data_IF_680629029427
#
_entry.id   IF_680629029427
#
_cell.length_a   1.000
_cell.length_b   1.000
_cell.length_c   1.000
_cell.angle_alpha   90.00
_cell.angle_beta   90.00
_cell.angle_gamma   90.00
#
_symmetry.space_group_name_H-M   'P 1'
#
loop_
_entity.id
_entity.type
_entity.pdbx_description
1 polymer ?
#
# COMPACT_ATOMS: atom_id res chain seq x y z
N UNK A 1 -36.56 -9.97 16.71
CA UNK A 1 -35.59 -9.09 16.25
C UNK A 1 -34.91 -9.40 14.93
N UNK A 2 -35.42 -9.03 13.94
CA UNK A 2 -34.90 -8.65 12.85
C UNK A 2 -33.74 -8.63 12.36
N UNK A 3 -32.88 -9.17 12.45
CA UNK A 3 -31.06 -8.68 11.87
C UNK A 3 -31.02 -7.73 10.84
N UNK A 4 -30.40 -6.83 11.01
CA UNK A 4 -30.12 -5.96 9.73
C UNK A 4 -29.36 -6.36 8.48
N UNK A 5 -28.86 -7.78 9.02
CA UNK A 5 -28.52 -7.93 7.52
C UNK A 5 -29.48 -9.05 6.96
N UNK A 6 -30.76 -9.18 6.93
CA UNK A 6 -31.43 -9.55 6.13
C UNK A 6 -32.35 -8.24 5.59
N UNK A 7 -32.26 -7.42 6.63
CA UNK A 7 -32.97 -5.95 6.01
C UNK A 7 -32.00 -5.59 4.42
N UNK A 8 -30.46 -5.80 4.69
CA UNK A 8 -29.10 -5.13 3.66
C UNK A 8 -29.42 -6.52 2.71
N UNK A 9 -29.23 -7.94 3.27
CA UNK A 9 -29.85 -8.28 1.89
C UNK A 9 -30.88 -9.16 1.48
N UNK A 10 -31.32 -8.35 0.12
CA UNK A 10 -32.71 -8.41 -0.23
C UNK A 10 -32.90 -9.02 -1.05
N UNK A 11 -31.70 -9.90 -1.53
CA UNK A 11 -31.99 -11.64 -2.13
C UNK A 11 -31.46 -12.37 -1.39
N UNK A 12 -31.52 -12.59 0.09
CA UNK A 12 -30.73 -13.70 0.88
C UNK A 12 -29.88 -14.53 -0.10
N UNK A 13 -28.78 -13.52 -0.15
CA UNK A 13 -27.27 -14.09 -1.18
C UNK A 13 -26.14 -15.13 -0.09
N UNK A 14 -26.56 -14.38 0.93
CA UNK A 14 -25.39 -14.81 2.31
C UNK A 14 -24.35 -13.52 1.85
N UNK A 15 -24.04 -13.06 0.98
CA UNK A 15 -22.64 -12.08 0.27
C UNK A 15 -23.66 -11.10 0.24
N UNK A 16 -23.11 -9.87 0.91
CA UNK A 16 -23.22 -8.51 0.34
C UNK A 16 -22.53 -7.93 -0.12
N UNK A 17 -22.77 -6.96 -1.58
CA UNK A 17 -22.61 -6.36 -2.45
C UNK A 17 -22.18 -4.90 -1.84
N UNK A 18 -21.09 -4.36 -1.85
CA UNK A 18 -20.44 -2.99 -1.89
C UNK A 18 -21.19 -2.17 -1.13
N UNK A 19 -22.78 -2.15 -2.36
CA UNK A 19 -23.68 -1.19 -1.93
C UNK A 19 -24.79 -2.00 -0.52
N UNK A 20 -24.49 -2.81 -0.76
CA UNK A 20 -25.68 -3.67 0.67
C UNK A 20 -24.54 -3.70 1.67
N UNK A 21 -23.58 -3.24 1.60
CA UNK A 21 -22.72 -3.51 2.84
C UNK A 21 -23.01 -1.93 3.77
N UNK A 22 -23.06 -0.74 2.58
CA UNK A 22 -22.80 0.48 3.03
C UNK A 22 -24.21 0.91 3.87
N UNK A 23 -25.72 -0.20 3.24
CA UNK A 23 -26.53 0.07 3.78
C UNK A 23 -26.66 -0.75 4.74
N UNK A 24 -26.09 -1.97 4.86
CA UNK A 24 -26.19 -2.85 6.46
C UNK A 24 -25.57 -1.39 7.45
N UNK A 25 -24.00 -1.16 7.08
CA UNK A 25 -23.41 0.01 8.26
C UNK A 25 -24.31 1.36 8.46
N UNK A 26 -24.73 1.63 7.58
CA UNK A 26 -25.96 2.75 7.40
C UNK A 26 -26.72 2.56 9.23
N UNK A 27 -27.53 1.19 9.01
CA UNK A 27 -28.30 0.79 9.81
C UNK A 27 -27.97 0.27 11.35
N UNK A 28 -26.93 -0.09 11.13
CA UNK A 28 -26.28 -0.19 12.38
C UNK A 28 -25.64 1.00 13.05
N UNK A 29 -25.37 1.99 12.35
CA UNK A 29 -24.67 3.19 13.07
C UNK A 29 -26.30 3.95 13.43
N UNK A 30 -27.16 3.83 13.04
CA UNK A 30 -28.36 4.27 13.27
C UNK A 30 -29.03 3.61 14.50
N UNK A 31 -28.92 2.01 14.76
CA UNK A 31 -29.22 1.71 15.74
C UNK A 31 -28.21 2.02 16.82
N UNK A 32 -26.91 2.49 16.96
CA UNK A 32 -25.89 2.59 17.51
C UNK A 32 -26.47 4.02 18.32
N UNK A 33 -26.94 4.78 17.68
CA UNK A 33 -27.39 6.44 17.79
C UNK A 33 -29.14 5.97 18.46
N UNK A 34 -29.40 4.99 19.05
CA UNK A 34 -30.76 4.81 19.37
C UNK A 34 -31.71 4.92 18.76
N UNK A 35 -31.85 5.37 17.57
CA UNK A 35 -33.08 5.17 16.62
C UNK A 35 -33.61 3.92 15.99
N UNK A 36 -34.50 3.68 15.82
CA UNK A 36 -35.10 2.31 16.14
C UNK A 36 -34.98 1.92 14.20
N UNK A 37 -34.80 0.71 14.23
CA UNK A 37 -34.48 0.40 12.61
C UNK A 37 -35.78 -0.17 12.13
N UNK A 38 -35.77 0.33 11.22
CA UNK A 38 -37.56 -0.03 10.39
C UNK A 38 -37.92 -1.21 9.69
N UNK A 39 -38.89 -1.95 10.49
CA UNK A 39 -38.89 -3.32 9.62
C UNK A 39 -38.81 -3.37 8.34
N UNK A 40 -39.24 -2.49 7.61
CA UNK A 40 -38.91 -2.51 6.12
C UNK A 40 -37.74 -1.43 5.38
N UNK A 41 -37.12 -1.75 4.49
CA UNK A 41 -36.31 -0.68 4.30
C UNK A 41 -37.60 -0.08 3.50
N UNK A 42 -37.15 1.62 3.58
CA UNK A 42 -37.48 2.52 2.59
C UNK A 42 -36.89 2.63 1.32
N UNK A 43 -37.69 2.73 0.01
CA UNK A 43 -37.02 2.93 -1.26
C UNK A 43 -36.28 3.67 -1.45
N UNK A 44 -36.03 4.71 -0.58
CA UNK A 44 -35.10 5.53 -0.99
C UNK A 44 -33.31 5.10 -0.33
N UNK A 45 -33.39 3.95 0.53
CA UNK A 45 -31.97 3.13 0.97
C UNK A 45 -31.95 2.19 0.34
N UNK A 46 -32.60 1.80 -0.65
CA UNK A 46 -32.31 0.73 -1.74
C UNK A 46 -31.08 1.15 -2.50
N UNK A 47 -30.19 0.48 -2.60
CA UNK A 47 -29.43 1.01 -3.78
C UNK A 47 -29.84 1.09 -5.46
N UNK A 48 -28.69 1.70 -6.00
CA UNK A 48 -29.57 1.63 -7.46
C UNK A 48 -28.63 0.09 -8.22
N UNK A 49 -28.23 -0.21 -7.57
CA UNK A 49 -27.64 -1.73 -8.19
C UNK A 49 -28.62 -2.57 -8.26
N UNK A 50 -29.59 -2.63 -7.08
CA UNK A 50 -30.62 -3.77 -6.86
C UNK A 50 -31.64 -3.32 -7.65
N UNK A 51 -31.53 -1.68 -7.58
CA UNK A 51 -32.60 -1.40 -8.80
C UNK A 51 -32.49 -1.59 -9.60
N UNK A 52 -31.43 -1.58 -10.60
CA UNK A 52 -31.14 -1.61 -12.03
C UNK A 52 -31.25 -3.32 -12.15
N UNK A 53 -30.40 -4.21 -10.96
CA UNK A 53 -30.32 -5.44 -11.68
C UNK A 53 -32.40 -6.05 -11.88
N UNK A 54 -33.28 -5.42 -10.88
CA UNK A 54 -34.85 -5.57 -11.18
C UNK A 54 -35.38 -5.05 -12.19
N UNK A 55 -34.72 -3.59 -12.69
CA UNK A 55 -35.47 -3.30 -14.10
C UNK A 55 -34.94 -4.05 -15.16
N UNK A 56 -33.31 -4.75 -14.96
CA UNK A 56 -33.21 -5.43 -16.12
C UNK A 56 -33.96 -7.09 -15.98
N UNK A 57 -34.53 -7.55 -15.11
CA UNK A 57 -34.90 -8.45 -14.79
C UNK A 57 -36.81 -8.21 -15.40
N UNK A 58 -37.13 -7.46 -14.89
CA UNK A 58 -38.41 -6.71 -15.72
C UNK A 58 -38.24 -6.59 -17.18
N UNK A 59 -37.58 -5.92 -17.24
CA UNK A 59 -37.12 -5.59 -19.15
C UNK A 59 -37.10 -7.13 -19.80
N UNK A 60 -35.94 -8.13 -18.80
CA UNK A 60 -36.01 -9.61 -19.56
C UNK A 60 -37.66 -10.21 -19.47
N UNK A 61 -38.25 -9.87 -18.13
CA UNK A 61 -39.64 -10.46 -18.24
C UNK A 61 -40.59 -9.87 -19.53
N UNK A 62 -40.64 -8.82 -19.62
CA UNK A 62 -41.01 -8.28 -20.54
C UNK A 62 -40.64 -8.20 -22.19
N UNK A 63 -39.34 -7.89 -22.34
CA UNK A 63 -38.89 -9.27 -23.82
C UNK A 63 -39.28 -10.92 -23.62
N UNK A 64 -39.58 -11.28 -22.80
CA UNK A 64 -39.81 -12.55 -23.26
C UNK A 64 -41.30 -12.73 -23.49
N UNK A 65 -42.11 -12.11 -22.51
CA UNK A 65 -43.50 -11.58 -22.47
C UNK A 65 -43.75 -11.67 -24.11
N UNK A 66 -43.00 -10.52 -24.92
CA UNK A 66 -43.42 -9.83 -26.17
C UNK A 66 -42.78 -11.12 -27.21
N UNK A 67 -41.96 -11.96 -26.55
CA UNK A 67 -41.32 -12.93 -27.44
C UNK A 67 -42.26 -14.26 -27.33
N UNK A 68 -43.25 -14.24 -26.52
CA UNK A 68 -44.09 -15.11 -26.28
C UNK A 68 -44.89 -15.11 -27.02
N UNK A 69 -45.93 -13.75 -26.90
CA UNK A 69 -46.85 -12.63 -27.96
C UNK A 69 -46.72 -12.82 -29.07
N UNK A 70 -45.29 -12.68 -29.52
CA UNK A 70 -44.72 -12.82 -30.75
C UNK A 70 -45.22 -13.95 -31.39
N UNK A 71 -44.45 -14.85 -30.41
CA UNK A 71 -44.62 -16.48 -31.20
C UNK A 71 -45.96 -16.92 -31.18
N UNK A 72 -46.85 -16.71 -30.24
CA UNK A 72 -48.15 -17.24 -30.73
C UNK A 72 -48.97 -16.27 -32.09
N UNK A 73 -48.08 -15.51 -32.54
CA UNK A 73 -48.94 -14.89 -33.93
C UNK A 73 -47.99 -15.62 -35.54
N UNK A 74 -47.16 -16.37 -34.84
CA UNK A 74 -46.38 -16.98 -36.47
C UNK A 74 -46.71 -18.07 -36.65
N UNK A 75 -47.38 -19.22 -35.35
CA UNK A 75 -47.54 -20.56 -36.03
C UNK A 75 -49.39 -20.99 -36.13
N UNK A 76 -49.04 -20.09 -37.63
CA UNK A 76 -50.40 -20.70 -38.73
C UNK A 76 -49.92 -20.75 -40.31
N UNK A 77 -48.93 -22.06 -39.87
CA UNK A 77 -48.84 -22.96 -41.00
C UNK A 77 -48.21 -24.58 -40.81
N UNK A 78 -48.87 -25.52 -41.04
CA UNK A 78 -48.94 -26.73 -40.96
C UNK A 78 -47.90 -27.43 -40.15
N UNK A 79 -48.41 -28.86 -39.64
CA UNK A 79 -48.22 -30.19 -39.28
C UNK A 79 -47.24 -30.36 -37.84
N UNK A 80 -48.32 -31.17 -37.13
CA UNK A 80 -47.96 -31.67 -35.78
C UNK A 80 -47.50 -32.95 -35.98
N UNK A 81 -47.54 -34.19 -35.06
CA UNK A 81 -46.69 -34.43 -33.39
C UNK A 81 -45.81 -34.78 -33.14
N UNK A 82 -45.62 -34.82 -31.86
CA UNK A 82 -45.32 -36.07 -30.73
C UNK A 82 -43.64 -35.63 -29.99
N UNK A 83 -43.52 -35.75 -28.92
CA UNK A 83 -44.61 -35.94 -27.57
C UNK A 83 -43.17 -35.73 -26.51
N UNK A 84 -43.68 -35.38 -25.28
CA UNK A 84 -43.42 -35.70 -23.70
C UNK A 84 -42.60 -34.67 -22.99
N UNK A 85 -42.83 -34.14 -21.87
CA UNK A 85 -41.88 -33.44 -20.95
C UNK A 85 -42.09 -34.63 -19.78
N UNK A 86 -41.80 -34.37 -18.25
CA UNK A 86 -40.66 -33.53 -17.79
C UNK A 86 -40.14 -34.39 -17.19
N UNK A 87 -39.46 -33.92 -15.54
CA UNK A 87 -38.91 -33.90 -14.54
C UNK A 87 -38.16 -34.79 -14.28
N UNK A 88 -36.82 -34.45 -12.88
CA UNK A 88 -36.85 -33.36 -11.62
C UNK A 88 -35.43 -33.96 -10.75
N UNK A 89 -34.83 -33.23 -10.35
CA UNK A 89 -34.13 -32.77 -8.87
C UNK A 89 -33.54 -33.86 -8.81
N UNK A 90 -32.06 -33.55 -8.23
CA UNK A 90 -31.87 -33.22 -6.50
C UNK A 90 -30.39 -32.71 -6.84
N UNK A 91 -30.61 -31.75 -6.07
CA UNK A 91 -29.13 -31.02 -5.07
C UNK A 91 -28.04 -32.06 -4.29
N UNK A 92 -26.97 -32.10 -3.18
CA UNK A 92 -26.07 -31.02 -3.26
C UNK A 92 -24.79 -31.85 -2.93
N UNK A 93 -23.81 -31.33 -2.98
CA UNK A 93 -23.00 -31.10 -1.58
C UNK A 93 -21.44 -30.74 -1.68
N UNK A 94 -20.67 -30.01 -1.20
CA UNK A 94 -19.65 -29.22 -0.71
C UNK A 94 -18.88 -30.29 0.06
N UNK A 95 -17.44 -29.97 0.00
CA UNK A 95 -16.31 -30.15 0.95
C UNK A 95 -15.46 -30.63 0.45
N UNK A 96 -13.55 -30.03 0.22
CA UNK A 96 -12.58 -30.65 -0.08
C UNK A 96 -12.34 -30.81 1.11
N UNK A 97 -11.21 -31.89 1.69
CA UNK A 97 -10.02 -31.44 1.28
C UNK A 97 -8.36 -33.21 1.58
N UNK A 98 -7.71 -32.84 0.31
CA UNK A 98 -6.84 -33.64 1.40
C UNK A 98 -6.03 -34.76 0.49
N UNK A 99 -4.51 -34.64 0.01
CA UNK A 99 -3.47 -35.43 -0.09
C UNK A 99 -3.59 -36.87 -1.26
N UNK A 100 -2.39 -36.65 -1.80
CA UNK A 100 -1.30 -38.24 -1.98
C UNK A 100 -1.97 -39.09 -3.28
N UNK A 101 -0.71 -39.32 -3.93
CA UNK A 101 -0.55 -40.35 -4.20
C UNK A 101 -0.93 -41.25 -6.08
N UNK A 102 -0.27 -41.26 -7.20
CA UNK A 102 0.23 -42.50 -8.09
C UNK A 102 -1.16 -42.52 -9.05
N UNK A 103 -0.57 -43.03 -9.84
CA UNK A 103 -0.84 -43.80 -11.10
C UNK A 103 -1.92 -43.93 -11.69
N UNK A 104 -2.78 -43.38 -12.88
CA UNK A 104 -2.71 -44.27 -14.02
C UNK A 104 -3.16 -43.73 -15.25
N UNK A 105 -3.23 -44.36 -16.35
CA UNK A 105 -2.22 -43.93 -17.71
C UNK A 105 -3.67 -44.98 -18.44
N UNK A 106 -4.11 -43.68 -19.56
CA UNK A 106 -5.39 -44.31 -20.81
C UNK A 106 -5.68 -42.61 -21.16
N UNK A 107 -5.18 -42.07 -22.04
CA UNK A 107 -5.69 -41.86 -23.95
C UNK A 107 -6.51 -41.59 -24.56
N UNK A 108 -6.57 -40.78 -25.34
CA UNK A 108 -7.25 -40.15 -26.25
C UNK A 108 -8.06 -39.48 -25.92
N UNK A 109 -9.16 -38.18 -26.73
CA UNK A 109 -8.52 -37.79 -28.00
C UNK A 109 -9.08 -36.54 -27.81
N UNK A 110 -8.25 -35.27 -28.75
CA UNK A 110 -8.77 -34.17 -29.57
C UNK A 110 -9.39 -33.09 -28.31
N UNK A 111 -8.03 -31.83 -28.36
CA UNK A 111 -8.18 -30.97 -28.66
C UNK A 111 -7.64 -29.42 -29.16
N UNK A 112 -6.85 -28.58 -29.88
CA UNK A 112 -6.13 -27.77 -30.25
C UNK A 112 -6.05 -26.54 -29.05
N UNK A 113 -4.80 -26.01 -27.91
CA UNK A 113 -4.27 -24.54 -28.36
C UNK A 113 -3.12 -25.07 -28.09
N UNK A 114 -2.25 -24.27 -28.79
CA UNK A 114 -0.99 -23.59 -29.09
C UNK A 114 0.02 -22.87 -28.38
N UNK A 115 0.59 -23.26 -27.08
CA UNK A 115 0.88 -22.46 -26.21
C UNK A 115 2.29 -22.57 -26.65
N UNK A 116 2.69 -21.18 -26.64
CA UNK A 116 4.17 -20.55 -26.86
C UNK A 116 5.20 -20.71 -25.59
N UNK A 117 6.12 -21.40 -26.28
CA UNK A 117 7.39 -21.85 -24.78
C UNK A 117 8.43 -21.21 -25.69
N UNK A 118 8.89 -20.23 -24.69
CA UNK A 118 10.99 -19.88 -25.79
C UNK A 118 11.94 -21.35 -25.55
N UNK A 119 12.50 -21.00 -26.82
CA UNK A 119 13.62 -22.02 -27.24
C UNK A 119 14.42 -22.18 -26.81
N UNK A 120 14.67 -21.57 -25.16
CA UNK A 120 15.56 -21.53 -24.07
C UNK A 120 16.10 -23.03 -23.45
N UNK A 121 14.60 -24.01 -23.40
CA UNK A 121 14.54 -24.61 -22.63
C UNK A 121 14.11 -26.08 -23.39
N UNK A 122 14.81 -26.00 -24.59
CA UNK A 122 14.73 -27.64 -25.63
C UNK A 122 15.85 -27.42 -25.39
N UNK A 123 17.07 -27.17 -24.98
CA UNK A 123 18.47 -27.49 -25.11
C UNK A 123 19.19 -28.05 -23.65
N UNK A 124 18.41 -29.00 -23.07
CA UNK A 124 18.77 -29.49 -22.23
C UNK A 124 19.84 -31.03 -21.84
N UNK A 125 21.11 -31.14 -21.20
CA UNK A 125 22.10 -32.13 -21.96
C UNK A 125 21.45 -33.51 -21.98
N UNK A 126 21.52 -34.17 -23.08
CA UNK A 126 21.24 -35.59 -23.45
C UNK A 126 21.43 -36.51 -22.41
N UNK A 127 21.26 -36.99 -21.29
CA UNK A 127 21.39 -38.14 -20.63
C UNK A 127 21.04 -39.27 -21.18
N UNK A 128 21.00 -39.80 -22.35
CA UNK A 128 20.83 -41.39 -22.68
C UNK A 128 22.31 -42.00 -22.98
N UNK A 129 22.93 -42.99 -22.18
CA UNK A 129 23.78 -43.84 -22.70
C UNK A 129 24.75 -44.09 -21.51
N UNK A 130 24.74 -44.95 -20.46
CA UNK A 130 25.98 -45.99 -19.94
C UNK A 130 25.89 -47.44 -20.82
N UNK A 131 27.54 -46.80 -21.15
CA UNK A 131 28.45 -48.10 -21.28
C UNK A 131 29.89 -48.28 -21.78
N UNK A 132 30.55 -48.38 -21.22
CA UNK A 132 32.21 -48.88 -21.55
C UNK A 132 33.06 -48.18 -21.99
N UNK A 133 34.29 -47.77 -21.37
CA UNK A 133 35.60 -46.73 -20.87
C UNK A 133 36.15 -47.96 -22.17
N UNK A 134 36.82 -47.49 -23.41
CA UNK A 134 38.08 -47.51 -24.41
C UNK A 134 37.67 -46.84 -25.57
N UNK A 135 39.35 -46.14 -25.69
CA UNK A 135 39.61 -45.59 -26.89
C UNK A 135 38.98 -44.13 -27.11
N UNK A 136 40.66 -43.28 -27.30
CA UNK A 136 41.13 -42.12 -27.84
C UNK A 136 40.57 -41.19 -28.84
N UNK A 137 40.98 -40.15 -28.59
CA UNK A 137 41.78 -39.15 -29.39
C UNK A 137 40.65 -38.67 -30.78
N UNK A 138 40.20 -37.89 -30.95
CA UNK A 138 40.20 -37.42 -32.40
C UNK A 138 39.85 -35.74 -31.94
N UNK A 139 40.95 -34.59 -32.33
CA UNK A 139 41.09 -33.73 -32.36
C UNK A 139 39.83 -33.06 -33.46
N UNK A 140 39.09 -31.95 -33.31
CA UNK A 140 38.13 -31.32 -34.96
C UNK A 140 37.58 -30.17 -34.27
N UNK A 141 38.95 -28.94 -34.38
CA UNK A 141 38.28 -27.72 -35.63
C UNK A 141 36.81 -26.82 -35.73
N UNK A 142 36.43 -27.16 -34.45
CA UNK A 142 34.78 -26.67 -34.33
C UNK A 142 34.68 -25.13 -33.59
N UNK A 143 35.77 -24.72 -32.68
CA UNK A 143 35.58 -23.32 -31.84
C UNK A 143 35.57 -22.06 -32.02
N UNK A 144 36.21 -22.19 -33.25
CA UNK A 144 36.30 -20.48 -33.94
C UNK A 144 35.33 -19.75 -34.65
N UNK A 145 34.84 -20.93 -35.75
CA UNK A 145 33.27 -20.87 -36.84
C UNK A 145 32.32 -19.86 -35.82
N UNK A 146 32.03 -20.41 -34.35
CA UNK A 146 30.70 -20.07 -33.39
C UNK A 146 31.23 -18.74 -32.92
N UNK A 147 32.35 -18.16 -32.83
CA UNK A 147 32.26 -17.04 -31.98
C UNK A 147 32.26 -15.95 -33.23
N UNK A 148 32.96 -16.05 -34.79
CA UNK A 148 32.29 -15.03 -35.48
C UNK A 148 31.15 -14.53 -35.78
N UNK A 149 30.37 -16.05 -35.94
CA UNK A 149 29.12 -16.29 -36.47
C UNK A 149 28.12 -15.30 -35.41
N UNK A 150 28.84 -15.37 -34.26
CA UNK A 150 28.10 -14.93 -32.75
C UNK A 150 28.01 -13.26 -32.66
N UNK A 151 29.68 -12.64 -32.80
CA UNK A 151 30.13 -11.45 -33.16
C UNK A 151 28.85 -10.87 -34.25
N UNK A 152 28.91 -11.26 -35.58
CA UNK A 152 28.44 -10.78 -36.29
C UNK A 152 26.49 -10.88 -35.85
N UNK A 153 26.20 -12.16 -35.22
CA UNK A 153 24.67 -11.39 -35.09
C UNK A 153 24.37 -10.65 -34.27
N UNK A 154 25.70 -10.68 -33.38
CA UNK A 154 25.49 -9.50 -32.03
C UNK A 154 26.23 -7.76 -32.99
N UNK A 155 26.45 -7.95 -33.94
CA UNK A 155 26.67 -6.85 -34.70
C UNK A 155 25.51 -6.29 -35.18
N UNK A 156 24.61 -7.09 -35.91
CA UNK A 156 23.25 -7.02 -36.46
C UNK A 156 22.83 -6.37 -35.41
N UNK A 157 22.40 -7.34 -34.42
CA UNK A 157 21.48 -7.05 -33.29
C UNK A 157 21.41 -5.82 -32.49
N UNK A 158 22.81 -5.05 -32.22
CA UNK A 158 23.14 -4.13 -32.12
C UNK A 158 22.44 -2.86 -33.16
N UNK A 159 22.84 -3.05 -35.01
CA UNK A 159 22.48 -2.02 -35.37
C UNK A 159 20.85 -2.35 -35.37
N UNK A 160 20.25 -3.05 -35.20
CA UNK A 160 18.93 -3.13 -35.33
C UNK A 160 18.45 -2.40 -33.72
N UNK A 161 18.96 -2.75 -32.56
CA UNK A 161 18.73 -2.10 -31.68
C UNK A 161 19.06 -0.20 -31.53
N UNK A 162 20.15 -0.39 -32.47
CA UNK A 162 20.54 1.06 -32.58
C UNK A 162 19.41 1.96 -33.60
N UNK A 163 18.53 1.28 -34.64
CA UNK A 163 17.52 1.98 -35.28
C UNK A 163 16.11 2.18 -34.76
N UNK A 164 16.28 0.85 -34.00
CA UNK A 164 14.50 1.02 -32.53
C UNK A 164 14.95 2.71 -31.47
N UNK A 165 16.22 2.38 -31.43
CA UNK A 165 16.54 3.57 -30.27
C UNK A 165 16.43 4.89 -31.21
N UNK A 166 16.99 5.06 -32.31
CA UNK A 166 17.11 6.49 -33.01
C UNK A 166 15.33 6.32 -33.63
N UNK A 167 14.59 5.97 -33.92
CA UNK A 167 13.09 5.63 -33.98
C UNK A 167 12.10 6.30 -32.57
N UNK A 168 12.54 5.43 -31.58
CA UNK A 168 12.21 5.92 -30.39
C UNK A 168 12.66 7.61 -29.90
N UNK A 169 14.23 7.47 -30.66
CA UNK A 169 14.47 9.57 -29.89
C UNK A 169 13.67 10.36 -30.78
N UNK A 170 13.51 9.80 -32.15
CA UNK A 170 12.85 11.21 -33.06
C UNK A 170 10.87 10.87 -32.67
N UNK A 171 10.42 9.60 -32.30
CA UNK A 171 8.94 9.69 -31.30
C UNK A 171 9.15 10.40 -30.18
N UNK A 172 10.38 10.33 -29.53
CA UNK A 172 10.22 11.08 -28.16
C UNK A 172 10.35 12.97 -28.44
N UNK A 173 10.85 13.28 -29.87
CA UNK A 173 10.32 14.57 -30.19
C UNK A 173 8.88 15.61 -30.13
N UNK A 174 8.50 16.64 -29.49
CA UNK A 174 7.46 16.43 -29.34
C UNK A 174 7.31 17.27 -31.00
N UNK A 175 6.27 16.58 -31.67
CA UNK A 175 5.97 17.00 -32.88
C UNK A 175 5.70 18.55 -32.77
N UNK A 176 6.02 19.42 -32.68
CA UNK A 176 5.23 20.86 -32.78
C UNK A 176 4.09 20.84 -33.91
N UNK A 177 2.60 20.99 -33.72
CA UNK A 177 1.63 20.97 -34.29
C UNK A 177 1.69 21.62 -35.28
N UNK A 178 1.75 22.08 -36.54
CA UNK A 178 2.10 22.48 -37.58
C UNK A 178 0.45 23.27 -37.77
N UNK A 179 1.27 24.89 -37.71
CA UNK A 179 0.18 26.10 -37.38
C UNK A 179 -0.97 25.58 -38.55
N UNK A 180 -2.33 26.23 -38.19
CA UNK A 180 -3.39 26.06 -38.96
C UNK A 180 -3.03 26.82 -40.32
N UNK A 181 -2.53 27.77 -40.66
CA UNK A 181 -2.44 28.12 -42.06
C UNK A 181 -1.70 27.74 -42.99
N UNK A 182 -0.32 26.53 -42.44
CA UNK A 182 0.13 25.35 -43.08
C UNK A 182 -0.41 24.24 -44.05
N UNK A 183 -1.82 23.63 -42.95
CA UNK A 183 -2.60 22.34 -43.57
C UNK A 183 -3.18 22.44 -44.61
N UNK A 184 -3.55 21.40 -44.90
CA UNK A 184 -4.38 21.12 -46.38
C UNK A 184 -5.45 22.08 -46.55
N UNK A 185 -5.97 22.10 -47.52
CA UNK A 185 -7.43 22.38 -47.36
C UNK A 185 -8.51 21.82 -47.20
N UNK A 186 -8.26 20.46 -46.84
CA UNK A 186 -9.23 19.07 -46.65
C UNK A 186 -9.25 19.32 -44.71
N UNK A 187 -8.04 19.59 -44.18
CA UNK A 187 -7.61 19.63 -42.72
C UNK A 187 -8.16 20.79 -42.46
N UNK A 188 -8.08 22.08 -43.29
CA UNK A 188 -8.81 23.43 -42.83
C UNK A 188 -10.47 23.15 -42.78
N UNK A 189 -11.14 22.59 -43.88
CA UNK A 189 -12.07 22.28 -43.84
C UNK A 189 -12.83 21.70 -42.22
N UNK A 190 -12.14 19.86 -42.34
CA UNK A 190 -12.38 19.22 -41.43
C UNK A 190 -12.23 19.74 -39.63
N UNK A 191 -11.36 20.99 -39.48
CA UNK A 191 -11.22 21.69 -38.47
C UNK A 191 -12.23 22.38 -38.11
N UNK A 192 -12.61 23.40 -39.18
CA UNK A 192 -14.02 24.41 -39.31
C UNK A 192 -15.33 23.39 -38.88
N UNK A 193 -15.59 22.56 -39.51
CA UNK A 193 -16.55 21.36 -38.99
C UNK A 193 -16.31 21.03 -37.53
N UNK A 194 -15.24 20.60 -37.06
CA UNK A 194 -15.33 20.61 -36.01
C UNK A 194 -15.36 21.65 -34.70
N UNK A 195 -14.91 22.66 -35.44
CA UNK A 195 -15.40 23.84 -34.54
C UNK A 195 -16.74 24.56 -34.29
N UNK A 196 -17.25 24.35 -35.41
CA UNK A 196 -18.69 24.80 -35.19
C UNK A 196 -19.66 24.13 -34.49
N UNK A 197 -19.33 22.52 -34.61
CA UNK A 197 -20.00 21.73 -33.34
C UNK A 197 -19.51 21.98 -32.14
N UNK A 198 -18.38 22.29 -32.09
CA UNK A 198 -18.09 22.18 -30.67
C UNK A 198 -18.52 23.65 -30.10
N UNK A 199 -18.99 24.57 -30.93
CA UNK A 199 -19.54 26.10 -29.97
C UNK A 199 -21.05 24.95 -30.32
N UNK A 200 -21.67 24.43 -30.90
CA UNK A 200 -22.90 24.50 -30.71
C UNK A 200 -23.26 23.59 -29.59
N UNK A 201 -22.61 22.74 -29.19
CA UNK A 201 -22.55 21.54 -28.22
C UNK A 201 -22.06 22.90 -26.81
N UNK A 202 -21.54 23.50 -26.68
CA UNK A 202 -20.93 24.27 -25.61
C UNK A 202 -22.38 25.14 -25.29
N UNK A 203 -22.80 25.83 -26.32
CA UNK A 203 -24.55 26.43 -26.83
C UNK A 203 -25.09 26.11 -25.78
N UNK A 204 -25.46 24.91 -26.05
CA UNK A 204 -26.05 23.73 -25.74
C UNK A 204 -26.28 23.18 -23.96
N UNK A 205 -25.19 22.89 -23.67
CA UNK A 205 -24.31 22.77 -22.45
C UNK A 205 -24.61 24.21 -21.59
N UNK A 206 -24.66 25.17 -21.93
CA UNK A 206 -24.83 26.95 -21.23
C UNK A 206 -26.23 27.19 -21.08
N UNK A 207 -27.12 26.16 -22.13
CA UNK A 207 -28.92 26.26 -22.39
C UNK A 207 -29.40 25.73 -21.23
N UNK A 208 -28.69 24.37 -21.16
CA UNK A 208 -29.42 23.02 -20.25
C UNK A 208 -28.64 23.43 -18.82
N UNK A 209 -28.23 24.40 -18.35
CA UNK A 209 -28.20 25.04 -16.68
C UNK A 209 -27.31 24.54 -15.71
N UNK A 210 -26.42 23.81 -16.37
CA UNK A 210 -26.01 23.22 -15.06
C UNK A 210 -24.73 23.71 -14.24
N UNK A 211 -25.01 25.05 -14.12
CA UNK A 211 -24.17 25.96 -13.13
C UNK A 211 -23.14 25.21 -12.08
N UNK A 212 -23.49 23.54 -11.37
CA UNK A 212 -23.07 23.41 -10.36
C UNK A 212 -21.63 23.13 -10.68
N UNK A 213 -21.15 22.60 -11.93
CA UNK A 213 -20.14 22.27 -12.41
C UNK A 213 -19.04 23.15 -12.23
N UNK A 214 -18.92 24.22 -12.54
CA UNK A 214 -17.96 25.34 -11.90
C UNK A 214 -17.37 25.19 -11.11
N UNK A 215 -18.48 25.24 -10.02
CA UNK A 215 -18.13 25.23 -8.23
C UNK A 215 -17.02 24.30 -8.04
N UNK A 216 -17.83 23.30 -8.58
CA UNK A 216 -17.27 21.66 -8.06
C UNK A 216 -16.06 21.61 -8.25
N UNK A 217 -15.71 22.04 -9.60
CA UNK A 217 -13.93 21.73 -9.74
C UNK A 217 -13.70 23.24 -8.97
N UNK A 218 -13.53 24.08 -8.84
CA UNK A 218 -12.90 24.92 -8.01
C UNK A 218 -12.49 24.16 -6.61
N UNK A 219 -13.60 23.50 -5.94
CA UNK A 219 -13.58 22.97 -4.78
C UNK A 219 -12.56 21.57 -4.97
N UNK A 220 -12.61 20.98 -5.98
CA UNK A 220 -11.85 19.83 -6.18
C UNK A 220 -10.60 20.04 -6.71
N UNK A 221 -10.32 21.17 -7.18
CA UNK A 221 -8.92 21.70 -7.17
C UNK A 221 -7.92 22.23 -5.77
N UNK A 222 -8.95 23.14 -5.35
CA UNK A 222 -9.03 23.20 -3.48
C UNK A 222 -8.49 21.99 -2.63
N UNK A 223 -9.53 21.08 -2.69
CA UNK A 223 -9.25 19.89 -2.14
C UNK A 223 -7.81 19.29 -2.28
N UNK A 224 -8.02 18.59 -3.59
CA UNK A 224 -6.45 18.45 -4.30
C UNK A 224 -5.31 18.61 -3.65
N UNK A 225 -5.03 20.13 -3.91
CA UNK A 225 -3.85 20.69 -3.60
C UNK A 225 -3.76 21.25 -1.89
N UNK A 226 -5.13 20.82 -1.23
CA UNK A 226 -5.41 20.53 0.61
C UNK A 226 -4.74 19.35 0.56
N UNK A 227 -4.92 18.37 -0.03
CA UNK A 227 -4.53 16.74 0.23
C UNK A 227 -3.16 16.61 0.07
N UNK A 228 -2.51 17.30 -0.84
CA UNK A 228 -0.93 17.29 -1.54
C UNK A 228 -0.22 17.66 -0.24
N UNK A 229 -0.67 19.13 0.31
CA UNK A 229 0.00 19.84 1.09
C UNK A 229 -0.19 18.87 2.46
N UNK A 230 -1.41 18.09 2.84
CA UNK A 230 -1.41 17.03 3.92
C UNK A 230 -0.37 15.94 3.80
N UNK A 231 0.09 15.51 2.70
CA UNK A 231 0.83 14.86 2.12
C UNK A 231 2.14 14.66 2.60
N UNK A 232 2.27 15.92 2.07
CA UNK A 232 3.50 16.09 2.16
C UNK A 232 4.12 16.74 3.63
N UNK A 233 3.24 17.77 4.51
CA UNK A 233 3.80 17.00 5.54
C UNK A 233 3.54 15.92 6.47
N UNK A 234 3.12 15.07 6.20
CA UNK A 234 3.06 13.65 7.30
C UNK A 234 3.85 12.90 6.76
N UNK A 235 4.60 13.12 5.22
CA UNK A 235 5.64 12.38 4.33
C UNK A 235 6.94 13.02 5.53
N UNK A 236 6.84 14.61 6.01
CA UNK A 236 7.85 14.88 7.01
C UNK A 236 7.85 14.65 7.83
N UNK A 237 6.41 14.76 8.66
CA UNK A 237 6.69 14.34 10.22
C UNK A 237 7.07 12.95 10.79
N UNK A 238 6.77 11.48 9.39
CA UNK A 238 6.90 10.22 9.26
C UNK A 238 8.81 10.48 9.41
N UNK A 239 9.00 10.90 8.69
CA UNK A 239 10.55 11.17 8.76
C UNK A 239 11.07 11.53 9.72
N UNK A 240 11.41 12.45 10.62
CA UNK A 240 11.06 13.41 11.38
C UNK A 240 11.34 11.87 12.78
N UNK A 241 10.13 11.63 12.90
CA UNK A 241 10.09 10.28 13.56
C UNK A 241 10.82 9.62 13.55
N UNK A 242 11.10 8.79 12.31
CA UNK A 242 11.49 7.62 12.06
C UNK A 242 13.32 8.34 12.83
N UNK A 243 13.47 9.25 12.12
CA UNK A 243 14.86 10.20 12.21
C UNK A 243 15.16 10.37 13.81
N UNK A 244 13.88 10.17 14.49
CA UNK A 244 13.95 10.62 15.98
C UNK A 244 14.22 9.43 16.67
N UNK A 245 13.86 7.93 16.33
CA UNK A 245 13.53 6.71 16.97
C UNK A 245 14.76 5.66 16.74
N UNK A 246 15.17 6.14 15.32
CA UNK A 246 16.71 5.31 14.41
C UNK A 246 17.75 6.01 15.45
N UNK A 247 18.06 7.55 15.21
CA UNK A 247 19.37 8.33 15.67
C UNK A 247 19.38 8.56 17.23
N UNK A 248 18.14 9.10 17.51
CA UNK A 248 18.07 9.99 19.14
C UNK A 248 17.93 8.74 19.87
N UNK A 249 16.90 8.09 19.85
CA UNK A 249 16.71 7.46 21.31
C UNK A 249 17.26 6.03 20.86
N UNK A 250 17.78 5.21 19.66
CA UNK A 250 18.62 4.19 19.90
C UNK A 250 20.08 4.56 19.94
N UNK A 251 20.55 6.19 19.86
CA UNK A 251 22.22 6.33 20.19
C UNK A 251 21.84 7.06 21.54
N UNK A 252 20.88 7.57 22.33
CA UNK A 252 20.79 7.59 23.82
C UNK A 252 20.80 6.50 24.60
N UNK A 253 20.01 5.36 24.06
CA UNK A 253 19.90 3.62 24.84
C UNK A 253 21.55 3.24 24.46
N UNK A 254 22.09 3.00 23.59
CA UNK A 254 23.25 3.11 23.59
C UNK A 254 24.26 3.93 24.73
N UNK A 255 24.45 5.08 24.55
CA UNK A 255 24.68 5.93 25.54
C UNK A 255 24.61 5.52 27.21
N UNK A 256 23.58 5.43 27.62
CA UNK A 256 22.84 4.93 28.51
C UNK A 256 23.32 3.62 29.13
N UNK A 257 23.53 2.19 28.39
CA UNK A 257 23.90 0.98 28.12
C UNK A 257 25.09 1.40 28.36
N UNK A 258 26.58 2.05 27.97
CA UNK A 258 27.62 2.18 28.16
C UNK A 258 27.77 3.06 29.41
N UNK A 259 27.05 4.22 29.53
CA UNK A 259 27.72 4.39 30.97
C UNK A 259 26.94 3.22 32.39
N UNK A 260 26.38 2.65 31.89
CA UNK A 260 25.87 1.97 33.12
C UNK A 260 26.66 0.69 32.83
N UNK A 261 27.50 -0.18 32.03
CA UNK A 261 28.57 -1.37 31.96
C UNK A 261 29.54 -0.44 32.41
N UNK A 262 29.99 1.21 32.51
CA UNK A 262 30.82 1.97 33.07
C UNK A 262 30.45 2.15 34.77
N UNK A 263 29.58 2.45 35.04
CA UNK A 263 28.95 2.43 36.52
C UNK A 263 28.95 0.76 37.48
N UNK A 264 28.78 -0.67 36.56
CA UNK A 264 28.84 -1.67 36.88
C UNK A 264 30.20 -1.45 37.37
N UNK A 265 31.42 -1.68 36.07
CA UNK A 265 33.17 -1.43 36.19
C UNK A 265 33.12 -1.13 37.09
N UNK A 266 33.11 0.36 37.17
CA UNK A 266 33.59 0.96 38.91
C UNK A 266 33.20 0.65 40.05
N UNK A 267 31.94 -0.03 40.18
CA UNK A 267 31.28 -0.94 40.68
C UNK A 267 32.40 -1.82 41.72
N UNK A 268 32.77 -2.59 40.89
CA UNK A 268 33.49 -3.60 40.80
C UNK A 268 35.02 -3.57 41.07
N UNK A 269 35.27 -2.60 40.64
CA UNK A 269 36.46 -2.15 40.66
C UNK A 269 36.89 -1.41 42.12
N UNK A 270 35.89 -0.80 43.15
CA UNK A 270 35.26 -0.39 44.43
C UNK A 270 35.69 -1.65 45.52
N UNK A 271 34.57 -2.57 45.29
CA UNK A 271 34.75 -3.76 45.52
C UNK A 271 35.73 -4.88 45.93
N UNK A 272 36.61 -5.03 44.31
CA UNK A 272 38.22 -5.42 44.39
C UNK A 272 38.92 -4.63 44.96
N UNK A 273 38.99 -3.34 45.10
CA UNK A 273 39.95 -2.08 45.83
C UNK A 273 39.86 -2.59 47.30
N UNK A 274 38.83 -2.54 47.90
CA UNK A 274 37.92 -2.70 48.98
C UNK A 274 38.64 -4.33 49.58
N UNK A 275 38.40 -5.15 49.02
CA UNK A 275 39.37 -6.61 49.13
C UNK A 275 40.61 -6.64 49.35
N UNK A 276 41.30 -5.78 48.49
CA UNK A 276 42.69 -5.31 48.49
C UNK A 276 43.41 -4.86 49.78
N UNK A 277 42.57 -3.99 49.80
CA UNK A 277 42.88 -2.52 51.22
C UNK A 277 42.84 -3.54 52.35
N UNK A 278 41.79 -4.51 52.66
CA UNK A 278 41.94 -5.57 53.48
C UNK A 278 41.80 -4.68 54.89
N UNK A 279 40.52 -4.09 55.59
CA UNK A 279 40.12 -3.37 56.73
C UNK A 279 41.29 -4.34 58.30
N UNK A 280 41.80 -3.09 58.36
CA UNK A 280 42.38 -3.72 59.91
C UNK A 280 41.22 -4.09 60.68
N UNK A 281 41.22 -5.11 61.54
CA UNK A 281 40.07 -5.36 61.95
C UNK A 281 39.47 -4.72 63.02
N UNK A 282 38.52 -4.36 63.64
CA UNK A 282 38.47 -2.87 64.77
C UNK A 282 38.53 -3.60 65.98
N UNK A 283 39.39 -3.15 66.79
CA UNK A 283 40.47 -3.61 67.69
C UNK A 283 39.73 -3.04 68.94
N UNK A 284 39.07 -4.22 69.69
CA UNK A 284 37.76 -4.67 70.73
C UNK A 284 39.54 -4.53 71.85
N UNK A 285 39.39 -3.92 71.99
CA UNK A 285 40.59 -2.99 73.37
C UNK A 285 39.74 -3.09 74.90
N UNK A 286 39.79 -4.32 75.69
CA UNK A 286 39.27 -4.62 76.62
C UNK A 286 40.35 -4.21 77.62
N UNK A 287 40.99 -2.67 78.71
CA UNK A 287 41.76 -2.31 79.61
C UNK A 287 41.46 -3.05 80.58
N UNK A 288 42.45 -3.65 81.23
CA UNK A 288 43.03 -4.43 81.92
C UNK A 288 43.69 -3.71 83.30
N UNK A 289 43.72 -2.20 82.90
CA UNK A 289 44.48 -1.23 84.47
C UNK A 289 43.65 -1.38 85.40
N UNK A 290 43.82 -0.61 86.79
CA UNK A 290 42.97 -0.17 87.73
C UNK A 290 41.88 0.96 87.31
N UNK A 291 40.92 0.48 87.58
CA UNK A 291 39.70 0.97 87.20
C UNK A 291 39.10 1.35 85.42
N UNK A 292 39.90 -0.07 85.13
CA UNK A 292 39.34 -0.23 83.61
C UNK A 292 40.00 0.82 82.40
N UNK A 293 41.45 1.41 83.00
CA UNK A 293 42.06 1.97 82.05
C UNK A 293 42.72 0.87 80.67
N UNK A 294 42.56 1.74 79.56
CA UNK A 294 43.44 0.94 78.33
C UNK A 294 44.80 1.18 78.64
N UNK A 295 45.44 0.20 79.29
CA UNK A 295 46.98 -0.20 79.08
C UNK A 295 47.61 -0.25 77.53
N UNK A 296 48.88 -0.03 77.39
CA UNK A 296 49.76 -0.01 76.22
C UNK A 296 50.01 -1.80 75.86
N UNK A 297 50.05 -2.40 76.60
CA UNK A 297 49.77 -3.98 76.83
C UNK A 297 48.59 -4.69 76.31
N UNK A 298 47.27 -4.01 76.66
CA UNK A 298 46.33 -4.41 75.97
C UNK A 298 45.72 -3.95 74.53
N UNK A 299 46.49 -2.45 73.94
CA UNK A 299 46.41 -2.28 72.72
C UNK A 299 47.16 -3.15 71.93
N UNK A 300 48.72 -3.49 72.71
CA UNK A 300 49.67 -4.53 71.60
C UNK A 300 49.19 -5.73 71.62
N UNK A 301 48.35 -6.27 72.51
CA UNK A 301 47.51 -7.51 72.22
C UNK A 301 46.70 -8.16 71.46
N UNK A 302 45.73 -6.49 71.80
CA UNK A 302 44.70 -6.24 70.79
C UNK A 302 44.79 -6.27 69.30
N UNK A 303 46.30 -5.61 68.74
CA UNK A 303 47.07 -5.72 67.64
C UNK A 303 47.29 -7.23 67.56
N UNK A 304 48.17 -7.70 68.24
CA UNK A 304 48.81 -8.52 67.71
C UNK A 304 47.53 -9.94 67.65
N UNK A 305 46.60 -10.11 68.55
CA UNK A 305 45.54 -10.79 67.77
C UNK A 305 45.07 -10.28 66.71
N UNK A 306 44.52 -9.03 66.14
CA UNK A 306 43.69 -9.18 65.31
C UNK A 306 44.62 -9.40 63.97
N UNK A 307 46.23 -9.37 64.60
CA UNK A 307 47.02 -9.81 62.95
C UNK A 307 47.01 -11.04 62.99
N UNK A 308 46.89 -11.76 63.84
CA UNK A 308 46.87 -13.57 63.81
C UNK A 308 45.08 -13.90 63.55
N UNK A 309 44.24 -13.16 63.87
CA UNK A 309 43.35 -13.20 63.02
C UNK A 309 42.80 -13.42 62.14
N UNK A 310 43.52 -11.84 61.02
CA UNK A 310 43.84 -11.38 59.97
C UNK A 310 44.64 -12.80 58.96
N UNK A 311 45.70 -13.12 59.44
CA UNK A 311 46.07 -14.01 58.81
C UNK A 311 45.57 -15.00 58.95
N UNK A 312 45.03 -15.81 60.00
CA UNK A 312 43.85 -16.63 60.34
C UNK A 312 43.13 -17.13 59.22
N UNK A 313 42.45 -16.22 58.68
CA UNK A 313 41.35 -15.92 57.49
C UNK A 313 41.68 -16.26 56.49
N UNK A 314 43.06 -15.20 56.02
CA UNK A 314 43.88 -15.54 54.80
C UNK A 314 44.23 -17.08 54.62
N UNK A 315 44.54 -18.16 55.62
CA UNK A 315 45.22 -19.02 55.38
C UNK A 315 43.33 -20.01 55.25
N UNK A 316 42.37 -20.03 55.70
CA UNK A 316 41.28 -20.74 55.64
C UNK A 316 40.51 -20.12 54.54
N UNK A 317 40.48 -19.16 54.01
CA UNK A 317 40.19 -18.98 52.70
C UNK A 317 38.51 -18.62 52.31
N UNK A 318 37.86 -18.57 53.79
CA UNK A 318 36.29 -18.71 54.08
C UNK A 318 35.60 -17.39 54.24
N UNK A 319 36.33 -16.18 54.58
CA UNK A 319 35.17 -14.81 55.29
C UNK A 319 35.59 -13.76 54.20
N UNK A 320 36.24 -13.24 53.62
CA UNK A 320 36.40 -11.99 52.99
C UNK A 320 36.28 -12.39 51.35
N UNK A 321 36.74 -13.07 50.98
CA UNK A 321 36.32 -13.75 49.60
C UNK A 321 34.60 -14.00 49.15
N UNK A 322 34.23 -14.66 49.76
CA UNK A 322 33.05 -14.95 49.76
C UNK A 322 31.84 -14.00 50.16
N UNK A 323 32.49 -12.63 50.71
CA UNK A 323 31.27 -11.36 50.94
C UNK A 323 31.65 -11.16 49.27
N UNK A 324 33.23 -11.02 48.86
CA UNK A 324 33.05 -9.78 47.50
C UNK A 324 32.56 -10.40 46.40
N UNK A 325 32.79 -11.95 46.67
CA UNK A 325 31.61 -12.50 45.24
C UNK A 325 30.55 -12.18 45.68
N UNK A 326 29.93 -12.38 46.95
CA UNK A 326 28.35 -12.32 46.67
C UNK A 326 27.96 -10.68 46.79
N UNK A 327 28.79 -9.92 46.59
CA UNK A 327 29.00 -8.17 46.14
C UNK A 327 28.51 -7.93 44.80
N UNK A 328 29.94 -8.85 44.17
CA UNK A 328 29.74 -8.74 42.94
C UNK A 328 28.86 -9.04 42.24
N UNK A 329 28.60 -10.34 42.82
CA UNK A 329 26.93 -11.06 41.87
C UNK A 329 25.57 -10.22 42.46
N UNK A 330 25.59 -9.65 43.35
CA UNK A 330 24.42 -8.45 43.54
C UNK A 330 24.82 -7.65 42.55
N UNK A 331 25.94 -6.88 42.36
CA UNK A 331 26.24 -5.92 41.05
C UNK A 331 26.04 -6.20 39.82
N UNK A 332 25.85 -7.17 39.17
CA UNK A 332 25.46 -8.08 38.03
C UNK A 332 24.20 -8.53 38.23
N UNK A 333 23.50 -8.73 39.04
CA UNK A 333 22.00 -8.44 39.15
C UNK A 333 21.28 -7.45 39.03
N UNK A 334 22.00 -6.41 39.57
CA UNK A 334 20.87 -4.80 39.35
C UNK A 334 21.15 -4.73 37.93
N UNK A 335 22.33 -4.88 37.34
CA UNK A 335 22.74 -4.74 35.76
C UNK A 335 21.66 -5.68 35.38
N UNK A 336 21.66 -6.16 35.38
CA UNK A 336 21.26 -7.41 34.79
C UNK A 336 18.93 -7.37 34.51
N UNK A 337 18.94 -6.59 36.10
CA UNK A 337 17.44 -6.06 35.93
C UNK A 337 17.21 -4.59 35.33
N UNK A 338 18.50 -4.24 35.00
CA UNK A 338 19.05 -2.95 34.68
C UNK A 338 18.44 -3.00 32.65
N UNK A 339 19.34 -4.07 32.25
CA UNK A 339 19.37 -5.02 31.23
C UNK A 339 17.57 -5.02 30.72
N UNK A 340 16.69 -5.66 31.29
CA UNK A 340 15.43 -6.21 31.48
C UNK A 340 14.54 -4.97 31.16
N UNK A 341 14.74 -3.38 31.55
CA UNK A 341 14.47 -2.39 31.76
C UNK A 341 14.44 -1.87 29.94
N UNK A 342 15.66 -1.94 29.61
CA UNK A 342 16.50 -1.05 28.41
C UNK A 342 15.70 -2.01 27.23
N UNK A 343 15.87 -3.74 27.26
CA UNK A 343 15.14 -4.22 26.34
C UNK A 343 13.61 -3.82 26.23
N UNK A 344 13.41 -3.67 27.07
CA UNK A 344 11.82 -3.66 27.27
C UNK A 344 11.04 -2.16 26.91
N UNK A 345 11.90 -0.86 26.90
CA UNK A 345 12.32 0.15 26.27
C UNK A 345 12.39 0.40 24.64
N UNK A 346 13.49 -1.29 24.42
CA UNK A 346 13.78 -0.59 22.43
C UNK A 346 12.77 -1.72 22.50
N UNK A 347 12.10 -2.98 22.89
CA UNK A 347 10.40 -3.43 22.60
C UNK A 347 9.82 -2.68 21.89
N UNK A 348 8.99 -1.65 22.89
CA UNK A 348 8.81 -0.39 22.75
C UNK A 348 9.03 0.35 21.56
N UNK A 349 9.95 1.27 21.22
CA UNK A 349 10.54 1.45 20.01
C UNK A 349 10.35 0.54 18.94
N UNK A 350 10.19 -0.48 18.70
CA UNK A 350 9.95 -1.30 17.55
C UNK A 350 8.59 -1.72 17.33
N UNK A 351 7.90 -1.04 18.27
CA UNK A 351 6.48 -1.22 17.99
C UNK A 351 6.28 -0.20 17.63
N UNK A 352 6.46 0.44 17.93
CA UNK A 352 6.23 2.17 17.54
C UNK A 352 6.64 2.44 15.95
N UNK A 353 7.78 1.61 15.30
CA UNK A 353 8.41 1.47 14.38
C UNK A 353 7.50 1.11 13.25
N UNK A 354 6.89 -0.31 14.46
CA UNK A 354 6.31 -1.38 13.50
C UNK A 354 4.69 -0.17 12.98
N UNK A 355 4.16 0.39 13.40
CA UNK A 355 3.03 1.19 13.83
C UNK A 355 2.88 2.08 12.60
N UNK A 356 4.12 3.01 12.76
CA UNK A 356 4.74 3.70 11.69
C UNK A 356 4.77 3.44 10.33
N UNK A 357 5.48 1.77 10.02
CA UNK A 357 5.21 1.60 8.97
C UNK A 357 3.45 1.22 8.14
N UNK A 358 2.79 0.49 9.41
CA UNK A 358 1.42 0.01 9.27
C UNK A 358 0.66 1.39 8.94
N UNK A 359 0.94 2.61 8.80
CA UNK A 359 0.11 3.51 8.79
C UNK A 359 0.32 4.16 7.48
N UNK A 360 1.94 3.86 7.38
CA UNK A 360 2.46 4.35 5.59
C UNK A 360 1.98 3.86 4.72
N UNK A 361 1.54 2.22 5.11
CA UNK A 361 0.82 1.05 4.43
C UNK A 361 0.20 1.54 4.12
N UNK A 362 -1.29 1.84 5.05
CA UNK A 362 -2.51 2.19 4.94
C UNK A 362 -2.61 3.51 4.38
N UNK A 363 -1.89 4.66 4.55
CA UNK A 363 -1.75 5.43 3.68
C UNK A 363 -1.27 4.92 1.65
N UNK A 364 -0.65 4.53 1.73
CA UNK A 364 -0.62 4.01 0.32
C UNK A 364 -1.46 3.29 -0.29
N UNK A 365 -2.00 2.15 0.48
CA UNK A 365 -3.36 1.46 0.31
C UNK A 365 -4.81 2.29 -0.06
N UNK A 366 -4.78 3.17 1.01
CA UNK A 366 -5.64 4.58 0.43
C UNK A 366 -5.91 5.07 -0.77
N UNK A 367 -4.60 5.10 -1.52
CA UNK A 367 -4.56 5.77 -2.68
C UNK A 367 -3.99 7.46 -3.18
N UNK A 368 -3.47 7.49 -1.09
CA UNK A 368 -2.94 8.84 -0.86
C UNK A 368 -1.37 9.26 -1.50
N UNK A 369 -1.24 7.86 -2.21
CA UNK A 369 -0.01 7.75 -2.98
C UNK A 369 0.37 9.12 -3.87
N UNK A 370 1.49 9.23 -4.38
CA UNK A 370 2.12 9.47 -5.35
C UNK A 370 1.37 9.63 -6.81
N UNK A 371 1.05 8.51 -7.30
CA UNK A 371 0.39 7.56 -8.11
C UNK A 371 -1.55 8.74 -8.19
N UNK A 372 -2.01 9.08 -7.31
CA UNK A 372 -3.28 9.52 -7.18
C UNK A 372 -2.85 11.11 -7.43
N UNK A 373 -2.13 11.73 -6.63
CA UNK A 373 -1.62 13.22 -6.99
C UNK A 373 -1.48 13.49 -8.58
N UNK A 374 -0.18 12.50 -9.17
CA UNK A 374 -0.44 12.81 -10.40
C UNK A 374 -1.21 12.25 -11.54
N UNK A 375 -2.48 11.55 -11.21
CA UNK A 375 -3.32 11.10 -12.36
C UNK A 375 -4.37 12.62 -11.85
N UNK A 376 -4.49 13.58 -10.28
CA UNK A 376 -5.42 14.50 -10.63
C UNK A 376 -4.86 15.46 -10.80
N UNK A 377 -3.37 15.80 -10.65
CA UNK A 377 -2.20 16.38 -11.34
C UNK A 377 -2.80 16.74 -13.06
N UNK A 378 -2.65 15.41 -13.97
CA UNK A 378 -2.86 15.61 -15.07
C UNK A 378 -3.83 15.50 -15.50
N UNK A 379 -5.18 15.76 -14.41
CA UNK A 379 -6.42 16.22 -14.58
C UNK A 379 -6.46 17.39 -14.69
N UNK A 380 -6.30 18.09 -13.73
CA UNK A 380 -5.95 19.48 -13.27
C UNK A 380 -5.30 20.15 -14.93
N UNK A 381 -4.20 19.77 -15.35
CA UNK A 381 -3.56 20.13 -16.14
C UNK A 381 -4.19 20.30 -17.74
N UNK A 382 -4.90 19.14 -17.91
CA UNK A 382 -5.71 18.66 -19.04
C UNK A 382 -6.74 19.51 -19.18
N UNK A 383 -7.64 19.74 -18.11
CA UNK A 383 -8.79 20.75 -17.70
C UNK A 383 -7.81 22.15 -17.82
N UNK A 384 -7.43 22.67 -16.97
CA UNK A 384 -6.62 24.10 -17.83
C UNK A 384 -6.31 24.28 -18.87
N UNK A 385 -6.00 22.94 -19.82
CA UNK A 385 -5.56 22.91 -21.19
C UNK A 385 -6.60 23.50 -21.98
N UNK A 386 -8.02 22.71 -21.41
CA UNK A 386 -9.18 23.26 -22.24
C UNK A 386 -10.21 24.17 -21.88
N UNK A 387 -10.03 24.58 -21.04
CA UNK A 387 -10.59 25.25 -19.82
C UNK A 387 -9.95 26.86 -20.41
N UNK A 388 -8.65 27.12 -19.95
CA UNK A 388 -8.37 28.57 -19.91
C UNK A 388 -7.27 28.04 -21.11
N UNK A 389 -6.97 27.30 -21.79
CA UNK A 389 -6.08 27.38 -23.11
C UNK A 389 -4.48 27.61 -22.68
N UNK A 390 -4.38 26.65 -21.34
CA UNK A 390 -2.97 26.61 -20.69
C UNK A 390 -2.22 25.97 -21.74
N UNK A 391 -1.04 26.32 -22.43
CA UNK A 391 -0.25 25.41 -23.01
C UNK A 391 -0.96 25.03 -24.74
N UNK A 392 -1.83 25.75 -25.11
CA UNK A 392 -1.94 25.95 -26.46
C UNK A 392 -1.62 26.27 -26.78
N UNK A 393 -1.52 25.92 -28.54
CA UNK A 393 -1.25 26.82 -29.93
C UNK A 393 -2.12 27.82 -29.77
N UNK A 394 -1.55 29.07 -29.97
CA UNK A 394 -2.34 30.58 -29.89
C UNK A 394 -3.84 30.37 -30.51
N UNK A 395 -3.56 29.55 -31.94
CA UNK A 395 -5.15 29.69 -32.71
C UNK A 395 -6.07 29.42 -31.67
N UNK A 396 -6.02 27.80 -31.19
CA UNK A 396 -7.02 27.24 -30.26
C UNK A 396 -7.00 27.98 -28.89
N UNK A 397 -5.90 28.95 -28.35
CA UNK A 397 -6.65 29.62 -26.83
C UNK A 397 -7.58 30.33 -27.25
N UNK A 398 -7.10 30.94 -28.84
CA UNK A 398 -8.11 32.29 -29.34
C UNK A 398 -9.50 32.00 -29.27
N UNK A 399 -9.74 30.93 -30.03
CA UNK A 399 -11.07 29.94 -30.21
C UNK A 399 -11.43 29.60 -28.67
N UNK A 400 -11.07 28.82 -27.86
CA UNK A 400 -10.87 28.84 -26.29
C UNK A 400 -11.51 30.15 -25.99
N UNK A 401 -11.46 31.78 -25.93
CA UNK A 401 -11.89 32.44 -25.29
C UNK A 401 -13.54 33.47 -26.05
N UNK A 402 -13.22 32.78 -27.51
CA UNK A 402 -14.20 33.03 -27.72
C UNK A 402 -15.47 32.14 -27.69
N UNK A 403 -15.22 31.10 -27.79
CA UNK A 403 -15.99 29.95 -26.88
C UNK A 403 -17.05 30.38 -25.55
N UNK A 404 -15.91 31.03 -24.78
CA UNK A 404 -16.20 31.32 -23.68
C UNK A 404 -17.38 32.69 -23.23
N UNK A 405 -16.96 33.75 -24.56
CA UNK A 405 -17.71 34.72 -24.91
C UNK A 405 -18.96 34.39 -25.49
N UNK A 406 -19.04 32.85 -25.97
CA UNK A 406 -20.64 32.62 -26.77
C UNK A 406 -21.35 32.01 -26.16
N UNK A 407 -20.55 31.48 -25.38
CA UNK A 407 -21.29 30.73 -24.02
C UNK A 407 -21.69 31.25 -22.95
N UNK A 408 -21.27 32.86 -22.76
CA UNK A 408 -21.63 33.48 -21.96
C UNK A 408 -22.68 34.88 -22.50
N UNK A 409 -22.65 35.00 -23.67
CA UNK A 409 -23.47 35.38 -24.62
C UNK A 409 -25.34 34.34 -24.38
N UNK A 410 -24.42 33.34 -24.82
CA UNK A 410 -25.98 32.66 -24.72
C UNK A 410 -26.60 31.90 -23.46
N UNK A 411 -25.89 32.41 -22.28
CA UNK A 411 -26.86 32.28 -20.86
C UNK A 411 -27.55 33.51 -20.57
N UNK A 412 -27.05 34.78 -21.58
CA UNK A 412 -27.81 36.27 -21.02
C UNK A 412 -29.15 36.19 -21.29
N UNK A 413 -29.61 36.43 -20.43
CA UNK A 413 -31.58 36.69 -20.76
C UNK A 413 -31.39 37.64 -21.78
N UNK A 414 -32.64 36.54 -22.63
CA UNK A 414 -32.91 37.62 -24.04
C UNK A 414 -33.54 38.63 -23.54
N UNK A 415 -32.85 39.68 -23.85
CA UNK A 415 -33.49 41.47 -23.54
C UNK A 415 -34.84 41.50 -24.31
N UNK A 416 -35.79 41.40 -23.48
CA UNK A 416 -37.05 41.57 -23.89
C UNK A 416 -37.11 42.94 -24.98
N UNK A 417 -37.78 42.83 -26.49
CA UNK A 417 -37.49 44.26 -27.37
C UNK A 417 -38.56 44.63 -27.12
N UNK A 418 -39.63 44.70 -25.75
CA UNK A 418 -40.32 46.16 -25.24
C UNK A 418 -39.25 46.67 -24.39
N UNK A 419 -38.22 46.33 -23.48
CA UNK A 419 -37.46 47.00 -22.63
C UNK A 419 -37.11 48.39 -23.24
N UNK A 420 -36.09 48.31 -24.59
CA UNK A 420 -36.15 49.70 -25.09
C UNK A 420 -37.56 50.77 -25.62
N UNK A 421 -38.59 49.93 -25.33
CA UNK A 421 -39.77 51.05 -25.31
C UNK A 421 -40.25 51.39 -23.91
N UNK A 422 -39.72 51.04 -23.21
CA UNK A 422 -40.45 51.69 -22.08
C UNK A 422 -39.23 52.73 -21.54
N UNK A 423 -38.44 53.26 -22.39
CA UNK A 423 -37.92 55.01 -22.00
C UNK A 423 -38.60 55.69 -23.21
N UNK A 424 -39.29 56.63 -22.46
CA UNK A 424 -39.42 58.13 -23.33
C UNK A 424 -38.37 58.90 -24.08
N UNK A 425 -38.63 58.90 -25.64
CA UNK A 425 -37.79 59.41 -26.24
C UNK A 425 -37.56 60.80 -25.80
N UNK A 426 -36.25 61.02 -25.59
CA UNK A 426 -35.97 62.68 -25.30
C UNK A 426 -35.86 63.23 -26.29
#
# INVERSE_FOLDING_TARGET
MSSFRNLSDTHNQGKLNLNEFAVAMHLLYRKLNGYNVPETLPPELVPPSTRDLTDSVSKLKQTILDGIAKKKYIDNFSSSPSLLSPSTQTKPRSTSPSRNATKKKESDDNDAEVGYVSSARRMGPDRTRGRDPSSAVTSSSYGYRGKTTRIFDLRKEIEENKKTLQNLEQESTPKLATPYNELSALDKKNIDEIREKVKELQTEIAKSGNEHGRDAWGIYIQKSAELSSVAEEEKSLAAEVEYMLDVTLSGLLAQVNETENDLMNRKIQVVSQSASRGGEPPLDIVGTGPGGQITESDRIRAKAKAMVAARMGKITGKSTENNTKAEIDRIKQERDEFNFYTESIQDNIREIQEALRAIGLEMSMIGLDIRKQDQDQKKIEERGRFEYGENVARDLKEFITELKYDAALAKAPEIDPSFESRFPVF
#
